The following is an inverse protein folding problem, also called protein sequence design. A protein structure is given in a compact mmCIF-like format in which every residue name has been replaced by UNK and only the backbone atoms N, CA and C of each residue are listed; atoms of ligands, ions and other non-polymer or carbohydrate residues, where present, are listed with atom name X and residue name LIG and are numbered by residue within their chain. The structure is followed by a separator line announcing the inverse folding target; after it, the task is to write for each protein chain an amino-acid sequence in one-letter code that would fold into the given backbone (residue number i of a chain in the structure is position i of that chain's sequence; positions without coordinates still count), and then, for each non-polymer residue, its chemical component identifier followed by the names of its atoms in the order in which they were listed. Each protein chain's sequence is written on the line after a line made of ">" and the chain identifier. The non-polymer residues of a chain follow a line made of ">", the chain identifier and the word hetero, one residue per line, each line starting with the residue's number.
data_IF_935760250696
#
_entry.id   IF_935760250696
#
_cell.length_a   1.000
_cell.length_b   1.000
_cell.length_c   1.000
_cell.angle_alpha   90.00
_cell.angle_beta   90.00
_cell.angle_gamma   90.00
#
_symmetry.space_group_name_H-M   'P 1'
#
loop_
_entity.id
_entity.type
_entity.pdbx_description
1 polymer ?
#
# COMPACT_ATOMS: atom_id res chain seq x y z
N UNK A 1 15.00 -11.96 18.88
CA UNK A 1 14.06 -12.97 17.94
C UNK A 1 14.80 -13.27 17.34
N UNK A 2 15.11 -14.45 16.62
CA UNK A 2 15.61 -15.22 15.31
C UNK A 2 14.15 -15.21 14.75
N UNK A 3 13.77 -14.68 13.92
CA UNK A 3 12.57 -14.86 12.78
C UNK A 3 12.81 -15.93 11.80
N UNK A 4 12.43 -16.60 11.26
CA UNK A 4 12.38 -18.08 10.54
C UNK A 4 12.55 -17.06 9.65
N UNK A 5 13.50 -16.65 8.81
CA UNK A 5 14.15 -16.13 7.81
C UNK A 5 13.57 -17.16 6.23
N UNK A 6 13.63 -18.65 6.04
CA UNK A 6 12.88 -18.87 5.51
C UNK A 6 11.47 -19.59 5.10
N UNK A 7 10.81 -18.43 6.33
CA UNK A 7 9.31 -18.21 6.14
C UNK A 7 9.44 -17.41 5.41
N UNK A 8 10.37 -15.77 5.01
CA UNK A 8 9.92 -14.97 4.54
C UNK A 8 10.62 -15.24 2.79
N UNK A 9 11.62 -15.82 2.94
CA UNK A 9 12.11 -16.39 1.28
C UNK A 9 11.05 -17.02 1.01
N UNK A 10 9.99 -18.19 1.50
CA UNK A 10 9.26 -18.68 0.85
C UNK A 10 7.79 -17.54 0.11
N UNK A 11 7.22 -16.98 1.35
CA UNK A 11 6.57 -15.85 1.33
C UNK A 11 7.34 -15.38 -0.36
N UNK A 12 8.36 -14.97 -0.50
CA UNK A 12 8.48 -13.74 -1.54
C UNK A 12 8.44 -14.61 -3.14
N UNK A 13 9.34 -15.94 -2.80
CA UNK A 13 9.18 -16.79 -4.19
C UNK A 13 7.81 -17.22 -4.56
N UNK A 14 6.93 -17.33 -3.67
CA UNK A 14 5.51 -18.15 -3.62
C UNK A 14 4.90 -16.56 -4.48
N UNK A 15 4.84 -15.63 -3.74
CA UNK A 15 3.97 -14.70 -4.06
C UNK A 15 3.62 -14.12 -5.59
N UNK A 16 2.81 -13.77 -6.08
CA UNK A 16 2.39 -13.92 -7.71
C UNK A 16 2.73 -11.73 -7.62
N UNK A 17 2.82 -10.82 -6.81
CA UNK A 17 3.30 -9.89 -6.79
C UNK A 17 3.98 -9.66 -5.56
N UNK A 18 5.02 -8.66 -5.70
CA UNK A 18 5.70 -7.84 -4.16
C UNK A 18 5.46 -6.20 -4.93
N UNK A 19 5.67 -5.78 -3.64
CA UNK A 19 5.46 -4.02 -3.61
C UNK A 19 7.19 -3.93 -2.36
N UNK A 20 7.70 -2.81 -2.82
CA UNK A 20 8.04 -2.32 -1.67
C UNK A 20 7.36 -0.47 -1.71
N UNK A 21 7.94 -0.03 -0.18
CA UNK A 21 6.79 1.35 0.25
C UNK A 21 7.27 2.20 1.15
N UNK A 22 7.45 3.36 0.69
CA UNK A 22 7.97 4.26 1.62
C UNK A 22 7.09 5.13 2.07
N UNK A 23 6.54 5.43 3.58
CA UNK A 23 5.37 6.38 4.18
C UNK A 23 6.59 7.22 4.58
N UNK A 24 6.70 8.51 3.71
CA UNK A 24 7.02 9.45 4.70
C UNK A 24 6.03 10.50 5.42
N UNK A 25 6.90 10.97 6.58
CA UNK A 25 5.92 11.79 7.87
C UNK A 25 7.02 12.79 8.34
N UNK A 26 6.67 13.48 8.68
CA UNK A 26 7.30 14.70 9.66
C UNK A 26 8.89 14.20 10.37
N UNK A 27 8.06 12.30 11.25
CA UNK A 27 8.72 12.00 12.33
C UNK A 27 9.98 11.18 11.48
N UNK A 28 9.95 10.87 10.36
CA UNK A 28 10.79 9.99 9.32
C UNK A 28 9.94 9.29 8.30
N UNK A 29 10.99 8.16 8.00
CA UNK A 29 10.24 7.36 6.66
C UNK A 29 9.99 6.04 6.65
N UNK A 30 9.23 5.58 6.86
CA UNK A 30 8.62 3.80 7.06
C UNK A 30 8.87 3.35 5.42
N UNK A 31 9.99 2.54 5.38
CA UNK A 31 9.45 1.58 4.51
C UNK A 31 9.15 0.00 4.34
N UNK A 32 8.83 -0.53 3.46
CA UNK A 32 8.01 -1.65 4.02
C UNK A 32 8.33 -2.49 2.71
N UNK A 33 8.07 -4.09 2.39
CA UNK A 33 7.71 -4.78 1.66
C UNK A 33 6.18 -5.48 1.98
N UNK A 34 5.60 -5.92 0.42
CA UNK A 34 4.85 -6.30 0.45
C UNK A 34 4.56 -7.45 -0.47
N UNK A 35 3.31 -8.93 0.28
CA UNK A 35 3.74 -10.12 -0.71
C UNK A 35 2.25 -10.08 -1.10
N UNK A 36 1.84 -10.46 -2.10
CA UNK A 36 0.24 -10.39 -2.45
C UNK A 36 0.54 -11.82 -3.76
N UNK A 37 -1.00 -12.81 -2.81
CA UNK A 37 -1.54 -13.91 -3.63
C UNK A 37 -2.78 -13.63 -3.94
N UNK A 38 -2.83 -14.30 -5.32
CA UNK A 38 -4.45 -14.71 -5.30
C UNK A 38 -5.03 -15.50 -4.23
N UNK A 39 -6.39 -15.61 -3.63
CA UNK A 39 -6.82 -16.12 -2.88
C UNK A 39 -6.93 -17.35 -2.92
N UNK A 40 -6.39 -17.89 -2.04
CA UNK A 40 -6.27 -19.70 -1.90
C UNK A 40 -6.19 -19.76 -0.31
N UNK A 41 -6.54 -21.18 -0.52
CA UNK A 41 -6.62 -22.24 1.04
C UNK A 41 -4.63 -21.74 1.75
N UNK A 42 -4.18 -22.43 0.23
CA UNK A 42 -2.70 -22.46 0.58
C UNK A 42 -1.79 -20.84 0.84
N UNK A 43 -2.52 -20.07 0.09
CA UNK A 43 -1.77 -18.78 0.25
C UNK A 43 -1.99 -18.12 1.60
N UNK A 44 -3.60 -18.08 1.96
CA UNK A 44 -4.02 -18.33 3.40
C UNK A 44 -3.57 -18.79 4.22
N UNK A 45 -3.45 -20.17 4.45
CA UNK A 45 -2.06 -20.67 5.81
C UNK A 45 -0.51 -20.30 5.76
N UNK A 46 -0.22 -19.97 4.32
CA UNK A 46 1.20 -19.70 4.51
C UNK A 46 1.18 -17.92 4.89
N UNK A 47 0.66 -16.97 4.49
CA UNK A 47 0.15 -15.83 5.42
C UNK A 47 -0.01 -15.49 6.83
N UNK A 48 -0.75 -16.87 7.37
CA UNK A 48 -1.45 -16.95 8.29
C UNK A 48 0.18 -17.09 9.32
N UNK A 49 0.89 -18.58 8.56
CA UNK A 49 1.40 -18.82 10.00
C UNK A 49 3.14 -17.26 9.76
N UNK A 50 3.54 -16.82 8.68
CA UNK A 50 4.29 -15.85 9.07
C UNK A 50 3.65 -14.81 9.42
N UNK A 51 2.43 -14.49 9.51
CA UNK A 51 2.22 -13.46 10.12
C UNK A 51 2.25 -14.09 11.54
N UNK A 52 1.77 -14.88 11.95
CA UNK A 52 2.01 -15.61 13.28
C UNK A 52 3.78 -15.56 14.06
N UNK A 53 4.84 -15.86 13.23
CA UNK A 53 5.77 -16.16 13.80
C UNK A 53 6.53 -14.51 13.50
N UNK A 54 5.75 -13.35 13.05
CA UNK A 54 6.17 -12.10 13.47
C UNK A 54 5.35 -11.48 14.24
N UNK A 55 4.50 -12.40 15.30
CA UNK A 55 4.11 -11.14 16.21
C UNK A 55 2.52 -10.98 15.95
N UNK A 56 1.97 -11.61 15.11
CA UNK A 56 0.11 -10.75 14.92
C UNK A 56 -0.65 -11.95 15.72
N UNK A 57 -1.50 -11.11 16.71
CA UNK A 57 -2.43 -12.17 17.66
C UNK A 57 -2.72 -12.65 16.70
N UNK A 58 -3.17 -14.37 17.10
CA UNK A 58 -4.38 -14.97 16.45
C UNK A 58 -5.80 -14.42 16.60
N UNK A 59 -6.06 -13.93 17.41
CA UNK A 59 -7.78 -12.68 17.40
C UNK A 59 -7.34 -12.09 16.43
N UNK A 60 -6.55 -11.45 16.03
CA UNK A 60 -6.93 -10.11 14.81
C UNK A 60 -6.49 -11.53 13.25
N UNK A 61 -5.52 -12.22 13.06
CA UNK A 61 -5.99 -13.87 12.40
C UNK A 61 -7.34 -13.90 12.06
N UNK A 62 -8.10 -14.52 13.28
CA UNK A 62 -9.14 -14.90 13.34
C UNK A 62 -10.30 -14.18 12.52
N UNK A 63 -9.93 -12.58 13.29
CA UNK A 63 -10.96 -11.72 12.19
C UNK A 63 -10.44 -11.93 10.53
N UNK A 64 -9.30 -11.42 10.38
CA UNK A 64 -9.04 -11.28 8.88
C UNK A 64 -9.46 -12.89 8.31
N UNK A 65 -9.48 -13.88 9.08
CA UNK A 65 -9.84 -14.98 8.55
C UNK A 65 -11.33 -15.03 7.88
N UNK A 66 -12.04 -14.13 9.31
CA UNK A 66 -13.44 -14.17 9.05
C UNK A 66 -13.91 -12.71 7.66
N UNK A 67 -12.68 -12.37 7.12
CA UNK A 67 -13.09 -11.41 6.00
C UNK A 67 -12.50 -11.66 4.37
N UNK A 68 -12.12 -13.16 4.17
CA UNK A 68 -11.71 -14.13 3.24
C UNK A 68 -12.66 -14.27 2.06
N UNK A 69 -13.71 -14.45 2.48
CA UNK A 69 -15.15 -14.86 2.18
C UNK A 69 -15.02 -13.36 0.49
N UNK A 70 -15.01 -13.56 -0.52
CA UNK A 70 -14.81 -13.16 -1.53
C UNK A 70 -13.93 -12.38 -1.57
N UNK A 71 -12.53 -12.46 -1.08
CA UNK A 71 -11.91 -11.81 -1.38
C UNK A 71 -10.84 -12.42 -2.70
N UNK A 72 -10.28 -11.89 -3.89
CA UNK A 72 -9.82 -12.30 -4.73
C UNK A 72 -8.13 -12.18 -4.91
N UNK A 73 -7.77 -11.28 -3.86
CA UNK A 73 -6.72 -11.35 -3.23
C UNK A 73 -6.35 -11.00 -1.86
N UNK A 74 -5.18 -11.66 -1.22
CA UNK A 74 -4.42 -11.59 -0.02
C UNK A 74 -3.22 -11.22 0.01
N UNK A 75 -2.69 -10.23 0.60
CA UNK A 75 -1.41 -9.97 1.13
C UNK A 75 -0.91 -10.12 2.46
N UNK A 76 0.29 -9.48 2.56
CA UNK A 76 1.20 -9.59 4.12
C UNK A 76 1.79 -8.44 3.88
N UNK A 77 1.83 -7.29 4.70
CA UNK A 77 3.03 -6.22 4.57
C UNK A 77 3.81 -6.51 6.08
N UNK A 78 5.28 -5.86 5.46
CA UNK A 78 6.57 -6.07 6.87
C UNK A 78 6.69 -4.62 6.86
N UNK A 79 7.16 -3.75 7.78
CA UNK A 79 8.40 -2.73 8.20
C UNK A 79 9.28 -3.55 7.80
N UNK A 80 10.12 -2.87 7.17
CA UNK A 80 11.81 -3.58 7.29
C UNK A 80 12.26 -3.45 8.36
N UNK A 81 12.04 -3.17 9.70
CA UNK A 81 12.55 -3.10 10.93
C UNK A 81 11.79 -4.39 11.70
N UNK A 82 10.72 -5.02 10.98
CA UNK A 82 9.90 -6.12 11.81
C UNK A 82 8.74 -5.40 12.71
N UNK A 83 8.91 -4.15 12.99
CA UNK A 83 8.13 -3.79 13.76
C UNK A 83 6.64 -3.67 13.62
N UNK A 84 6.02 -3.79 12.36
CA UNK A 84 4.85 -3.71 11.73
C UNK A 84 4.58 -4.53 11.20
N UNK A 85 3.49 -5.84 11.12
CA UNK A 85 2.82 -6.67 10.65
C UNK A 85 1.38 -6.15 10.07
N UNK A 86 0.95 -6.74 8.89
CA UNK A 86 -0.52 -6.53 8.52
C UNK A 86 -0.06 -7.60 7.28
N UNK A 87 -1.80 -7.68 7.83
CA UNK A 87 -2.38 -8.44 6.27
C UNK A 87 -3.68 -7.97 6.11
N UNK A 88 -4.26 -8.07 4.93
CA UNK A 88 -4.55 -7.48 4.00
C UNK A 88 -5.63 -8.37 3.40
N UNK A 89 -7.19 -8.22 2.41
CA UNK A 89 -8.07 -8.62 1.63
C UNK A 89 -8.24 -7.66 0.88
N UNK A 90 -8.32 -8.37 -0.29
CA UNK A 90 -8.70 -7.54 -1.57
C UNK A 90 -10.04 -7.88 -2.17
N UNK A 91 -11.09 -6.92 -2.99
CA UNK A 91 -12.03 -7.26 -3.46
C UNK A 91 -12.31 -7.07 -4.85
N UNK A 92 -11.36 -7.10 -5.43
CA UNK A 92 -12.02 -6.48 -7.03
C UNK A 92 -13.01 -7.21 -7.89
N UNK A 93 -12.92 -8.08 -8.14
CA UNK A 93 -14.02 -9.14 -8.98
C UNK A 93 -15.50 -8.35 -7.98
N UNK A 94 -15.56 -8.42 -6.63
CA UNK A 94 -16.77 -7.82 -5.99
C UNK A 94 -17.26 -6.85 -6.99
N UNK A 95 -16.13 -5.58 -6.48
CA UNK A 95 -16.03 -4.43 -6.95
C UNK A 95 -16.67 -4.62 -8.59
N UNK A 96 -15.85 -4.98 -9.35
CA UNK A 96 -16.01 -5.19 -10.53
C UNK A 96 -17.44 -5.18 -11.25
N UNK A 97 -17.86 -6.46 -10.54
CA UNK A 97 -19.30 -6.87 -10.99
C UNK A 97 -20.03 -6.04 -10.30
N UNK A 98 -19.80 -4.99 -8.94
CA UNK A 98 -21.17 -4.16 -8.50
C UNK A 98 -21.03 -3.11 -9.65
N UNK A 99 -19.90 -2.49 -10.37
CA UNK A 99 -19.90 -1.57 -11.49
C UNK A 99 -20.76 -1.83 -12.75
N UNK A 100 -20.69 -3.16 -12.93
CA UNK A 100 -21.12 -3.87 -14.47
C UNK A 100 -22.85 -3.50 -14.23
N UNK A 101 -22.95 -4.19 -12.87
CA UNK A 101 -24.33 -3.92 -12.68
C UNK A 101 -25.14 -2.19 -12.19
N UNK A 102 -24.10 -1.33 -12.61
CA UNK A 102 -24.67 -0.17 -12.11
C UNK A 102 -24.69 0.39 -10.84
N UNK A 103 -23.80 -0.44 -10.21
CA UNK A 103 -23.72 0.11 -8.80
C UNK A 103 -22.56 0.70 -7.93
N UNK A 104 -22.74 1.72 -8.08
CA UNK A 104 -21.42 3.06 -7.80
C UNK A 104 -21.51 3.01 -6.64
N UNK A 105 -22.51 2.46 -5.76
CA UNK A 105 -22.18 2.64 -4.25
C UNK A 105 -20.66 2.16 -3.60
N UNK A 106 -19.81 3.17 -2.70
CA UNK A 106 -18.84 2.92 -1.76
C UNK A 106 -18.76 2.06 -1.37
N UNK A 107 -17.62 0.67 -1.70
CA UNK A 107 -17.14 -0.42 -0.85
C UNK A 107 -16.10 -1.21 -0.97
N UNK A 108 -15.95 -1.54 0.20
CA UNK A 108 -14.07 -1.75 1.13
C UNK A 108 -13.42 -2.57 -0.27
N UNK A 109 -12.78 -2.53 -1.33
CA UNK A 109 -11.68 -2.61 -2.32
C UNK A 109 -10.45 -3.26 -1.09
N UNK A 110 -10.46 -2.90 -0.32
CA UNK A 110 -9.17 -3.20 0.38
C UNK A 110 -9.32 -3.42 2.13
N UNK A 111 -9.14 -4.33 3.12
CA UNK A 111 -9.31 -4.21 4.11
C UNK A 111 -7.68 -4.86 4.57
N UNK A 112 -7.12 -3.64 5.80
CA UNK A 112 -6.24 -4.05 6.34
C UNK A 112 -6.41 -4.37 8.12
N UNK A 113 -5.39 -5.30 8.28
CA UNK A 113 -5.49 -5.35 9.33
C UNK A 113 -4.11 -5.59 10.11
N UNK A 114 -4.12 -5.00 11.22
CA UNK A 114 -2.38 -4.36 12.06
C UNK A 114 -2.66 -4.52 13.28
N UNK A 115 -1.46 -5.02 13.82
CA UNK A 115 -0.71 -4.74 15.02
C UNK A 115 0.18 -3.58 14.99
N UNK A 116 -0.14 -2.54 16.02
CA UNK A 116 0.77 -1.20 16.06
C UNK A 116 1.86 -1.37 17.19
N UNK A 117 2.99 -0.92 17.23
CA UNK A 117 4.06 -1.27 18.25
C UNK A 117 3.48 -0.83 19.82
N UNK A 118 2.34 -0.16 20.10
CA UNK A 118 1.56 -0.01 20.97
C UNK A 118 1.19 -1.22 21.40
N UNK A 119 1.00 -2.42 20.75
CA UNK A 119 -0.20 -3.30 21.18
C UNK A 119 -1.49 -3.17 20.85
N UNK A 120 -2.09 -1.84 20.34
CA UNK A 120 -2.95 -2.09 19.47
C UNK A 120 -3.11 -2.41 18.04
N UNK A 121 -4.80 -3.07 17.67
CA UNK A 121 -5.08 -3.71 16.95
C UNK A 121 -5.84 -2.92 16.33
N UNK A 122 -5.68 -2.65 14.75
CA UNK A 122 -6.50 -1.87 14.00
C UNK A 122 -6.94 -2.89 12.66
N UNK A 123 -8.27 -2.46 12.01
CA UNK A 123 -8.72 -2.39 11.08
C UNK A 123 -9.23 -1.33 10.24
N UNK A 124 -8.56 -1.44 9.18
CA UNK A 124 -8.81 -0.33 8.17
C UNK A 124 -9.40 -0.54 7.21
N UNK A 125 -10.87 -0.34 6.65
CA UNK A 125 -11.43 -0.34 5.31
C UNK A 125 -11.45 0.87 4.69
N UNK A 126 -10.28 0.38 3.17
CA UNK A 126 -10.61 1.49 2.03
C UNK A 126 -11.47 1.04 1.03
N UNK A 127 -12.70 1.89 1.40
CA UNK A 127 -13.29 2.09 0.46
C UNK A 127 -12.67 2.77 -1.27
N UNK A 128 -13.70 1.90 -1.76
CA UNK A 128 -13.79 2.39 -3.11
C UNK A 128 -14.18 3.56 -3.56
N UNK A 129 -14.10 4.17 -4.34
CA UNK A 129 -15.27 5.61 -5.00
C UNK A 129 -14.75 5.03 -6.39
N UNK A 130 -16.00 4.08 -6.71
CA UNK A 130 -16.03 3.33 -8.03
C UNK A 130 -16.36 4.85 -9.66
N UNK A 131 -15.28 5.05 -10.49
CA UNK A 131 -15.55 5.75 -11.65
C UNK A 131 -15.45 7.23 -10.71
N UNK A 132 -14.70 7.48 -9.92
CA UNK A 132 -14.23 8.69 -9.32
C UNK A 132 -13.80 9.58 -10.28
N UNK A 133 -14.12 10.93 -10.59
CA UNK A 133 -13.53 11.85 -11.51
C UNK A 133 -12.09 12.55 -11.11
N UNK A 134 -11.03 13.19 -11.81
CA UNK A 134 -10.04 13.58 -11.43
C UNK A 134 -10.65 14.86 -10.30
N UNK A 135 -11.60 15.50 -10.53
CA UNK A 135 -11.64 16.45 -9.49
C UNK A 135 -12.11 16.01 -7.70
N UNK A 136 -12.63 14.65 -8.02
CA UNK A 136 -12.82 14.22 -6.52
C UNK A 136 -11.76 13.55 -5.85
N UNK A 137 -10.18 12.88 -6.59
CA UNK A 137 -9.07 12.50 -6.23
C UNK A 137 -7.98 13.38 -6.16
N UNK A 138 -8.14 14.25 -7.06
CA UNK A 138 -6.89 14.99 -7.31
C UNK A 138 -6.62 16.04 -6.01
N UNK A 139 -7.43 17.08 -5.66
CA UNK A 139 -7.04 18.02 -4.86
C UNK A 139 -6.40 17.44 -3.41
N UNK A 140 -6.86 16.07 -3.28
CA UNK A 140 -6.28 15.74 -1.74
C UNK A 140 -4.55 14.97 -2.13
N UNK A 141 -4.52 14.76 -3.14
CA UNK A 141 -2.98 14.49 -3.71
C UNK A 141 -2.39 15.58 -3.96
N UNK A 142 -2.52 16.46 -4.57
CA UNK A 142 -2.00 18.00 -5.17
C UNK A 142 -1.33 18.55 -3.41
N UNK A 143 -2.73 18.61 -2.32
CA UNK A 143 -2.15 19.37 -1.40
C UNK A 143 -1.24 18.18 -0.32
N UNK A 144 -1.40 16.92 -0.65
CA UNK A 144 -0.19 16.32 0.12
C UNK A 144 1.17 16.03 -0.56
N UNK A 145 1.24 16.29 -2.00
CA UNK A 145 2.36 16.42 -2.83
C UNK A 145 3.04 17.73 -1.97
N UNK A 146 2.38 19.10 -2.23
CA UNK A 146 2.80 20.10 -1.35
C UNK A 146 3.21 20.15 0.32
N UNK A 147 2.78 19.94 0.77
CA UNK A 147 3.06 19.53 2.47
C UNK A 147 4.69 18.25 2.08
N UNK A 148 4.30 17.50 1.36
CA UNK A 148 5.91 17.10 1.03
C UNK A 148 6.79 17.68 0.29
N UNK A 149 6.92 18.66 -0.17
CA UNK A 149 8.07 19.47 -0.58
C UNK A 149 7.90 19.40 -2.71
N UNK A 150 6.95 18.61 -2.68
CA UNK A 150 6.58 18.50 -3.98
C UNK A 150 5.48 19.43 -4.98
N UNK A 151 5.82 20.01 -5.92
CA UNK A 151 5.30 20.87 -7.19
C UNK A 151 3.87 20.08 -7.30
N UNK A 152 3.24 20.63 -7.04
CA UNK A 152 1.54 20.13 -7.37
C UNK A 152 1.12 20.39 -8.83
N UNK A 153 1.40 21.59 -9.93
CA UNK A 153 1.58 22.18 -10.75
C UNK A 153 1.97 21.09 -11.68
N UNK A 154 4.20 20.98 -11.29
CA UNK A 154 4.56 19.98 -12.14
C UNK A 154 3.42 18.49 -11.95
N UNK A 155 2.94 18.09 -11.23
CA UNK A 155 2.56 16.97 -10.74
C UNK A 155 1.58 17.34 -11.72
N UNK A 156 0.66 17.35 -11.97
CA UNK A 156 -0.63 17.67 -13.41
C UNK A 156 -0.34 16.79 -14.19
N UNK A 157 1.07 17.41 -14.84
CA UNK A 157 1.61 16.68 -16.16
C UNK A 157 2.04 15.52 -15.98
N UNK A 158 2.71 14.89 -14.89
CA UNK A 158 3.38 13.56 -14.13
C UNK A 158 1.92 12.97 -14.33
N UNK A 159 0.71 12.98 -13.69
CA UNK A 159 -0.42 12.33 -13.48
C UNK A 159 -1.56 12.84 -14.71
N UNK A 160 -0.99 13.28 -15.74
CA UNK A 160 -1.71 13.63 -16.76
C UNK A 160 -2.92 12.56 -17.18
N UNK A 161 -2.68 11.63 -17.52
CA UNK A 161 -3.50 10.30 -17.59
C UNK A 161 -4.05 9.60 -16.80
N UNK A 162 -4.48 10.54 -15.15
CA UNK A 162 -5.34 10.04 -14.47
C UNK A 162 -6.39 10.07 -14.50
N UNK A 163 -7.53 9.25 -14.96
CA UNK A 163 -8.99 9.22 -15.38
C UNK A 163 -9.62 8.53 -14.32
N UNK A 164 -10.86 8.39 -14.81
CA UNK A 164 -11.74 7.24 -13.93
C UNK A 164 -11.67 5.93 -14.15
N UNK A 165 -10.98 5.70 -15.35
CA UNK A 165 -10.46 4.44 -15.71
C UNK A 165 -9.60 4.10 -15.73
N UNK A 166 -8.37 5.16 -15.63
CA UNK A 166 -6.80 4.60 -15.31
C UNK A 166 -6.61 4.61 -13.66
N UNK A 167 -7.51 5.52 -12.87
CA UNK A 167 -7.17 5.26 -11.59
C UNK A 167 -8.26 4.95 -10.76
N UNK A 168 -8.04 4.24 -9.72
CA UNK A 168 -8.73 3.43 -8.54
C UNK A 168 -8.63 4.09 -7.84
N UNK A 169 -9.81 5.16 -6.90
CA UNK A 169 -9.43 5.75 -6.00
C UNK A 169 -10.66 4.99 -4.53
N UNK A 170 -9.76 4.97 -3.43
CA UNK A 170 -10.36 4.52 -2.10
C UNK A 170 -10.01 5.35 -1.03
N UNK A 171 -10.36 5.54 0.10
CA UNK A 171 -11.04 6.43 1.18
C UNK A 171 -11.23 5.44 2.45
N UNK A 172 -10.24 6.15 3.53
CA UNK A 172 -10.87 5.46 4.80
C UNK A 172 -10.67 6.44 5.45
N UNK A 173 -12.00 6.74 6.66
CA UNK A 173 -12.61 7.91 7.33
C UNK A 173 -12.64 7.31 8.61
N UNK A 174 -12.18 7.17 9.82
CA UNK A 174 -12.20 6.82 11.05
C UNK A 174 -12.22 8.40 11.98
N UNK A 175 -12.24 8.33 13.03
CA UNK A 175 -12.45 9.07 14.28
C UNK A 175 -10.55 9.80 14.12
N UNK A 176 -9.60 8.62 14.21
CA UNK A 176 -8.17 9.10 14.56
C UNK A 176 -7.55 9.03 12.78
N UNK A 177 -8.35 8.77 11.70
CA UNK A 177 -7.49 8.53 10.30
C UNK A 177 -8.32 8.82 9.54
N UNK A 178 -8.21 10.01 8.49
CA UNK A 178 -8.17 10.32 7.57
C UNK A 178 -7.30 9.84 6.18
N UNK A 179 -7.32 8.96 5.26
CA UNK A 179 -6.78 8.35 4.09
C UNK A 179 -7.04 8.54 3.27
N UNK A 180 -6.93 8.93 1.94
CA UNK A 180 -6.47 8.52 0.17
C UNK A 180 -5.98 7.42 -0.07
N UNK A 181 -5.97 6.28 -1.08
CA UNK A 181 -5.32 5.69 -2.02
C UNK A 181 -5.70 5.59 -3.38
N UNK A 182 -4.58 6.28 -4.10
CA UNK A 182 -4.74 6.32 -5.34
C UNK A 182 -4.07 4.86 -6.23
N UNK A 183 -4.29 4.08 -6.56
CA UNK A 183 -4.04 2.90 -7.71
C UNK A 183 -3.75 3.62 -8.66
N UNK A 184 -2.77 3.08 -9.66
CA UNK A 184 -2.69 4.12 -11.05
C UNK A 184 -1.73 3.14 -11.82
N UNK A 185 -1.87 1.48 -11.47
CA UNK A 185 -1.30 0.56 -12.10
C UNK A 185 -1.54 0.70 -13.56
N UNK A 186 -2.60 1.32 -14.06
CA UNK A 186 -3.49 1.74 -15.30
C UNK A 186 -3.40 2.59 -16.05
N UNK A 187 -2.17 3.69 -15.22
CA UNK A 187 -1.82 5.03 -16.19
C UNK A 187 -0.18 4.42 -16.24
N UNK A 188 -0.25 5.09 -17.83
CA UNK A 188 1.40 4.88 -18.51
C UNK A 188 2.09 5.83 -17.70
N UNK A 189 2.67 6.06 -17.00
CA UNK A 189 3.34 7.06 -16.30
C UNK A 189 5.13 7.15 -16.98
N UNK A 190 5.15 8.42 -17.74
CA UNK A 190 6.83 8.44 -18.01
C UNK A 190 7.65 8.47 -16.50
N UNK A 191 8.47 7.48 -16.67
CA UNK A 191 9.22 7.06 -14.81
C UNK A 191 10.04 8.22 -14.81
N UNK A 192 10.88 8.64 -15.78
CA UNK A 192 11.90 10.04 -16.02
C UNK A 192 11.39 10.97 -15.49
N UNK A 193 9.70 11.53 -15.89
CA UNK A 193 9.33 12.77 -15.54
C UNK A 193 8.49 12.24 -13.87
N UNK A 194 8.38 11.72 -13.38
CA UNK A 194 8.08 11.21 -12.08
C UNK A 194 9.65 11.55 -11.28
N UNK A 195 10.66 10.57 -11.68
CA UNK A 195 11.83 10.63 -11.31
C UNK A 195 12.01 12.21 -10.95
N UNK A 196 11.84 13.29 -11.72
CA UNK A 196 12.27 14.35 -12.13
C UNK A 196 11.33 15.27 -10.99
N UNK A 197 10.14 14.83 -10.73
CA UNK A 197 9.39 15.68 -10.17
C UNK A 197 9.32 15.12 -8.83
N UNK A 198 10.04 14.07 -8.19
CA UNK A 198 10.17 13.61 -6.97
C UNK A 198 11.69 14.12 -6.74
N UNK A 199 12.29 14.70 -7.31
CA UNK A 199 13.54 14.63 -6.87
C UNK A 199 13.62 15.60 -5.84
N UNK A 200 12.82 16.37 -5.16
CA UNK A 200 13.20 17.00 -4.19
C UNK A 200 12.72 16.11 -2.65
N UNK A 201 12.73 14.82 -2.98
CA UNK A 201 12.55 13.74 -1.67
C UNK A 201 13.50 13.46 -1.41
N UNK A 202 14.96 13.49 -2.51
CA UNK A 202 16.22 13.44 -1.94
C UNK A 202 16.71 13.12 -0.85
N UNK A 203 16.39 15.08 -0.98
CA UNK A 203 17.06 15.53 0.89
C UNK A 203 16.06 14.94 1.99
N UNK A 204 15.20 13.96 1.83
CA UNK A 204 14.39 13.57 2.93
C UNK A 204 15.42 11.63 3.47
N UNK A 205 14.98 11.19 4.89
CA UNK A 205 15.30 10.09 4.73
C UNK A 205 14.82 9.30 3.75
N UNK A 206 15.68 8.22 3.39
CA UNK A 206 15.51 7.10 2.28
C UNK A 206 14.92 8.01 1.08
N UNK A 207 14.86 9.43 0.89
CA UNK A 207 14.64 9.68 -0.20
C UNK A 207 15.22 9.51 -1.60
N UNK A 208 16.61 9.33 -1.75
CA UNK A 208 17.33 8.85 -3.02
C UNK A 208 16.55 7.66 -3.14
N UNK A 209 16.73 6.58 -2.34
CA UNK A 209 15.78 5.21 -2.82
C UNK A 209 14.87 5.41 -2.89
N UNK A 210 13.63 6.48 -2.78
CA UNK A 210 12.16 6.20 -3.09
C UNK A 210 12.66 7.39 -4.48
N UNK A 211 13.49 8.15 -5.03
CA UNK A 211 13.74 8.66 -6.80
C UNK A 211 14.39 7.28 -7.51
N UNK A 212 15.04 6.28 -6.88
CA UNK A 212 15.53 5.70 -7.74
C UNK A 212 14.33 4.64 -7.80
N UNK A 213 13.67 4.35 -7.02
CA UNK A 213 12.73 3.42 -7.36
C UNK A 213 11.93 3.57 -8.65
N UNK A 214 11.63 5.36 -8.36
CA UNK A 214 10.86 6.11 -9.13
C UNK A 214 10.82 5.99 -10.57
N UNK A 215 12.45 5.81 -10.43
CA UNK A 215 12.81 6.23 -11.61
C UNK A 215 13.21 4.43 -12.74
N UNK A 216 13.31 3.64 -11.87
CA UNK A 216 13.59 2.03 -12.29
C UNK A 216 12.58 1.21 -12.40
N UNK A 217 11.45 1.31 -11.80
CA UNK A 217 10.23 0.81 -11.19
C UNK A 217 8.65 1.43 -11.59
N UNK A 218 8.01 0.38 -11.53
CA UNK A 218 6.45 1.35 -12.09
C UNK A 218 5.59 1.63 -10.70
N UNK A 219 5.14 2.61 -11.23
CA UNK A 219 4.46 3.06 -9.64
C UNK A 219 3.09 2.27 -9.59
N UNK A 220 2.65 2.15 -8.51
CA UNK A 220 1.60 1.20 -8.02
C UNK A 220 0.55 2.04 -7.50
N UNK A 221 0.45 2.19 -6.52
CA UNK A 221 -0.29 3.48 -5.65
C UNK A 221 0.66 4.64 -5.18
N UNK A 222 -0.14 5.75 -5.07
CA UNK A 222 0.09 6.68 -3.94
C UNK A 222 -1.02 6.41 -2.94
N UNK A 223 -0.75 6.79 -1.46
CA UNK A 223 -1.73 6.99 -0.47
C UNK A 223 -1.44 8.43 0.07
N UNK A 224 -2.09 9.09 0.83
CA UNK A 224 -1.78 10.13 1.52
C UNK A 224 -2.66 10.23 2.78
N UNK A 225 -2.42 11.32 3.48
CA UNK A 225 -3.76 12.08 4.33
C UNK A 225 -3.18 11.87 5.63
N UNK A 226 -3.74 12.09 6.94
CA UNK A 226 -3.36 12.66 8.59
C UNK A 226 -4.01 11.34 8.99
N UNK A 227 -3.18 11.07 10.30
CA UNK A 227 -3.19 10.02 11.12
C UNK A 227 -2.93 10.63 12.33
N UNK A 228 -3.65 10.55 13.27
CA UNK A 228 -3.64 11.39 14.99
C UNK A 228 -2.48 10.94 15.49
N UNK A 229 -1.29 9.62 14.85
CA UNK A 229 -0.26 9.47 15.69
C UNK A 229 0.92 10.08 15.16
N UNK A 230 0.80 9.82 13.63
CA UNK A 230 1.76 10.40 12.34
C UNK A 230 1.91 11.52 12.04
N UNK A 231 0.43 12.59 12.80
CA UNK A 231 0.43 13.31 11.55
C UNK A 231 0.55 12.96 10.39
N UNK A 232 0.62 13.93 9.00
CA UNK A 232 0.42 13.86 7.45
C UNK A 232 1.67 13.27 6.87
N UNK A 233 1.12 12.43 5.98
CA UNK A 233 1.67 11.70 5.60
C UNK A 233 1.66 10.93 3.46
N UNK A 234 2.86 10.91 2.98
CA UNK A 234 2.56 10.34 1.74
C UNK A 234 3.02 9.46 1.89
N UNK A 235 2.75 8.16 1.00
CA UNK A 235 3.28 6.79 0.51
C UNK A 235 3.14 6.88 -0.87
N UNK A 236 4.52 6.28 -1.82
CA UNK A 236 4.79 5.78 -2.67
C UNK A 236 5.20 4.37 -2.49
N UNK A 237 4.10 3.22 -3.38
CA UNK A 237 4.24 2.14 -3.61
C UNK A 237 4.99 1.97 -5.05
N UNK A 238 5.95 1.13 -5.09
CA UNK A 238 6.15 0.54 -6.59
C UNK A 238 6.36 -0.99 -6.24
N UNK A 239 6.72 -1.87 -7.88
CA UNK A 239 6.71 -2.67 -8.18
C UNK A 239 8.28 -3.35 -7.80
N UNK A 240 8.19 -4.40 -7.38
CA UNK A 240 9.19 -5.57 -6.61
C UNK A 240 9.58 -6.41 -7.19
N UNK A 241 10.84 -7.06 -7.14
CA UNK A 241 11.23 -8.89 -7.14
C UNK A 241 10.88 -9.38 -6.30
N UNK A 242 10.75 -10.81 -5.46
CA UNK A 242 11.45 -11.62 -4.87
C UNK A 242 12.73 -11.21 -3.69
N UNK A 243 13.73 -11.06 -4.48
CA UNK A 243 15.25 -10.69 -4.76
C UNK A 243 15.34 -9.16 -3.63
N UNK A 244 14.60 -8.95 -4.44
CA UNK A 244 14.39 -6.75 -3.65
C UNK A 244 13.88 -6.49 -2.85
N UNK A 245 12.86 -7.35 -2.39
CA UNK A 245 11.83 -7.63 -0.92
C UNK A 245 13.15 -8.33 0.01
N UNK A 246 13.62 -9.52 -0.35
CA UNK A 246 14.15 -10.13 0.04
C UNK A 246 15.52 -9.17 1.16
N UNK A 247 16.57 -8.64 -0.12
CA UNK A 247 17.48 -7.24 0.26
C UNK A 247 17.32 -6.48 1.33
N UNK A 248 15.85 -6.23 0.85
CA UNK A 248 15.27 -5.13 2.19
C UNK A 248 15.36 -5.55 3.37
N UNK A 249 15.07 -7.13 3.61
CA UNK A 249 15.00 -7.68 5.18
C UNK A 249 15.99 -7.96 5.67
N UNK A 250 17.42 -8.42 5.10
CA UNK A 250 18.56 -8.65 5.18
C UNK A 250 18.64 -8.14 7.09
N UNK A 251 18.10 -6.84 7.09
CA UNK A 251 18.19 -6.84 8.83
C UNK A 251 17.59 -7.47 9.83
N UNK A 252 16.76 -7.83 9.52
CA UNK A 252 15.51 -8.78 9.80
C UNK A 252 16.28 -10.11 10.45
N UNK A 253 17.19 -10.78 9.18
CA UNK A 253 17.83 -12.13 9.64
C UNK A 253 19.27 -12.14 10.50
#
# INVERSE_FOLDING_TARGET
>A
MDHDFSELERLAHSADACERSWSMTAQGTEARVLFFFETSVEASKMIASAALSLGLPEGLLSTWSRALPGADAIGLALRGDGASVRVYTQYWEVLAARVDAGNLTPFPLYRGFKSLPSGVVRRDDYHCQPVAPKAAFWPPMAESFARFGLDPVAAEDVFADLTAETAICTRTMAAERSSWLTTVRRAELDRASLARWAAPLAERPMGDEIVEALRTRDLVHLAGGRDSEKGDFLTVYVESTPEQVLGALERLA
#
